data_IF_942201284658
#
_entry.id   IF_942201284658
#
_cell.length_a   1.000
_cell.length_b   1.000
_cell.length_c   1.000
_cell.angle_alpha   90.00
_cell.angle_beta   90.00
_cell.angle_gamma   90.00
#
_symmetry.space_group_name_H-M   'P 1'
#
loop_
_entity.id
_entity.type
_entity.pdbx_description
1 polymer ?
#
# COMPACT_ATOMS: atom_id res chain seq x y z
N UNK A 1 -11.92 -13.53 0.40
CA UNK A 1 -12.39 -13.21 1.78
C UNK A 1 -13.50 -14.23 1.82
N UNK A 2 -13.72 -14.39 2.89
CA UNK A 2 -15.23 -15.57 3.54
C UNK A 2 -16.36 -15.03 3.64
N UNK A 3 -17.13 -15.53 2.71
CA UNK A 3 -19.03 -14.83 2.55
C UNK A 3 -19.30 -14.38 4.25
N UNK A 4 -18.53 -15.05 5.21
CA UNK A 4 -19.05 -14.40 6.75
C UNK A 4 -18.64 -12.94 6.96
N UNK A 5 -17.62 -12.52 6.22
CA UNK A 5 -17.37 -11.33 6.69
C UNK A 5 -17.91 -10.45 5.57
N UNK A 6 -18.26 -10.70 4.22
CA UNK A 6 -19.00 -10.33 3.17
C UNK A 6 -20.19 -9.94 3.91
N UNK A 7 -21.51 -10.61 4.35
CA UNK A 7 -22.17 -10.62 4.51
C UNK A 7 -22.80 -9.75 6.08
N UNK A 8 -21.53 -9.41 6.77
CA UNK A 8 -21.47 -8.60 7.88
C UNK A 8 -20.98 -7.30 7.74
N UNK A 9 -20.39 -6.94 6.83
CA UNK A 9 -19.46 -5.91 6.40
C UNK A 9 -20.96 -4.54 6.32
N UNK A 10 -20.34 -3.94 7.19
CA UNK A 10 -21.30 -2.61 7.77
C UNK A 10 -22.17 -2.89 8.65
N UNK A 11 -22.05 -4.01 9.39
CA UNK A 11 -22.79 -4.73 10.95
C UNK A 11 -22.09 -3.59 11.95
N UNK A 12 -22.88 -2.37 12.93
CA UNK A 12 -22.46 -2.10 13.49
C UNK A 12 -21.76 -3.06 14.73
N UNK A 13 -22.26 -4.40 14.73
CA UNK A 13 -22.33 -5.15 16.11
C UNK A 13 -20.68 -5.73 16.09
N UNK A 14 -20.13 -5.33 14.93
CA UNK A 14 -18.56 -6.29 14.77
C UNK A 14 -17.81 -5.07 14.99
N UNK A 15 -16.76 -5.85 15.03
CA UNK A 15 -15.39 -5.03 15.26
C UNK A 15 -14.20 -5.45 13.83
N UNK A 16 -14.59 -4.25 12.76
CA UNK A 16 -13.56 -4.22 11.43
C UNK A 16 -12.42 -3.89 12.06
N UNK A 17 -11.70 -4.69 11.99
CA UNK A 17 -10.09 -4.17 11.70
C UNK A 17 -9.54 -4.94 10.58
N UNK A 18 -10.18 -4.78 8.96
CA UNK A 18 -9.61 -5.54 8.28
C UNK A 18 -8.79 -4.50 7.53
N UNK A 19 -9.72 -3.30 6.54
CA UNK A 19 -8.83 -3.06 5.92
C UNK A 19 -8.83 -1.40 6.18
N UNK A 20 -8.34 -0.11 6.09
CA UNK A 20 -7.89 0.80 6.44
C UNK A 20 -8.83 2.03 5.84
N UNK A 21 -10.57 1.92 6.75
CA UNK A 21 -11.34 2.30 6.21
C UNK A 21 -11.57 3.08 7.91
N UNK A 22 -12.15 4.61 7.52
CA UNK A 22 -12.34 5.67 8.86
C UNK A 22 -13.63 4.78 9.07
N UNK A 23 -13.57 5.17 10.48
CA UNK A 23 -14.46 4.74 11.79
C UNK A 23 -15.05 6.08 12.72
N UNK A 24 -14.44 7.37 11.86
CA UNK A 24 -14.86 8.57 12.65
C UNK A 24 -15.33 8.93 11.54
N UNK A 25 -15.57 10.37 12.27
CA UNK A 25 -16.00 11.59 11.48
C UNK A 25 -14.55 12.27 10.28
N UNK A 26 -15.25 12.75 8.84
CA UNK A 26 -14.10 13.11 8.06
C UNK A 26 -13.25 14.02 8.70
N UNK A 27 -11.57 14.22 8.81
CA UNK A 27 -11.43 15.42 8.74
C UNK A 27 -12.14 16.89 9.13
N UNK A 28 -12.33 18.08 9.51
CA UNK A 28 -12.93 19.11 9.04
C UNK A 28 -12.28 19.85 8.45
N UNK A 29 -11.08 19.50 8.29
CA UNK A 29 -10.19 20.78 7.18
C UNK A 29 -9.96 19.72 5.88
N UNK A 30 -10.77 18.44 5.50
CA UNK A 30 -10.89 18.08 4.36
C UNK A 30 -12.56 18.50 3.70
N UNK A 31 -13.30 18.26 4.96
CA UNK A 31 -14.68 18.88 4.56
C UNK A 31 -14.92 20.16 4.14
N UNK A 32 -13.60 21.16 4.36
CA UNK A 32 -13.35 22.56 4.20
C UNK A 32 -12.81 23.11 2.94
N UNK A 33 -12.25 22.46 2.84
CA UNK A 33 -11.14 22.11 1.39
C UNK A 33 -11.83 21.83 0.47
N UNK A 34 -12.85 20.78 0.40
CA UNK A 34 -13.66 20.34 -0.63
C UNK A 34 -15.07 21.15 -0.55
N UNK A 35 -15.37 21.90 0.08
CA UNK A 35 -16.44 23.20 -0.11
C UNK A 35 -16.14 24.12 -0.64
N UNK A 36 -15.02 24.43 -0.07
CA UNK A 36 -14.22 25.75 -0.99
C UNK A 36 -13.88 25.53 -2.18
N UNK A 37 -13.46 24.05 -3.07
CA UNK A 37 -12.92 24.45 -3.95
C UNK A 37 -14.42 23.48 -4.85
N UNK A 38 -15.49 23.10 -4.27
CA UNK A 38 -16.15 22.88 -5.61
C UNK A 38 -16.94 24.36 -5.53
N UNK A 39 -16.70 25.69 -4.91
CA UNK A 39 -17.46 26.84 -5.36
C UNK A 39 -15.96 27.70 -6.89
N UNK A 40 -17.06 27.74 -8.13
CA UNK A 40 -16.28 28.11 -9.07
C UNK A 40 -15.73 29.08 -9.00
N UNK A 41 -14.83 29.60 -9.78
CA UNK A 41 -13.81 30.83 -9.64
C UNK A 41 -13.78 31.28 -10.96
N UNK A 42 -14.32 30.68 -12.18
CA UNK A 42 -13.71 30.71 -13.50
C UNK A 42 -14.99 29.92 -14.18
N UNK A 43 -15.36 30.28 -15.50
CA UNK A 43 -15.72 29.45 -16.66
C UNK A 43 -15.57 27.75 -16.67
N UNK A 44 -14.38 27.56 -16.36
CA UNK A 44 -13.42 26.43 -17.12
C UNK A 44 -12.99 25.84 -15.75
N UNK A 45 -13.52 26.08 -14.70
CA UNK A 45 -13.49 25.26 -13.01
C UNK A 45 -13.85 23.58 -13.09
N UNK A 46 -14.79 23.13 -13.67
CA UNK A 46 -15.07 21.94 -14.01
C UNK A 46 -14.83 21.33 -15.49
N UNK A 47 -14.21 22.06 -16.24
CA UNK A 47 -13.55 21.42 -17.33
C UNK A 47 -12.77 20.59 -17.12
N UNK A 48 -12.53 19.59 -18.45
CA UNK A 48 -11.90 18.40 -18.45
C UNK A 48 -10.19 19.36 -17.66
N UNK A 49 -9.44 18.48 -16.98
CA UNK A 49 -8.06 18.38 -16.95
C UNK A 49 -7.48 17.45 -16.62
N UNK A 50 -6.09 17.57 -16.95
CA UNK A 50 -5.07 16.29 -17.33
C UNK A 50 -4.96 16.17 -15.97
N UNK A 51 -3.56 17.62 -15.52
CA UNK A 51 -3.07 17.86 -13.93
C UNK A 51 -2.91 19.25 -13.88
N UNK A 52 -3.91 19.69 -12.80
CA UNK A 52 -3.89 21.06 -12.69
C UNK A 52 -2.57 21.83 -12.57
N UNK A 53 -1.98 22.68 -13.07
CA UNK A 53 -0.75 23.11 -12.91
C UNK A 53 -0.43 24.02 -11.72
N UNK A 54 -1.26 24.64 -11.05
CA UNK A 54 -1.13 24.71 -9.88
C UNK A 54 -0.54 23.91 -8.79
N UNK A 55 -1.70 22.91 -8.48
CA UNK A 55 -1.03 21.48 -7.99
C UNK A 55 -0.25 20.43 -7.99
N UNK A 56 -0.06 20.70 -9.29
CA UNK A 56 1.16 19.75 -9.71
C UNK A 56 3.13 20.99 -9.44
N UNK A 57 2.56 22.68 -9.53
CA UNK A 57 3.71 23.40 -9.27
C UNK A 57 3.99 23.24 -7.30
N UNK A 58 2.76 23.02 -6.94
CA UNK A 58 2.87 23.00 -5.30
C UNK A 58 3.20 22.04 -5.04
N UNK A 59 2.98 20.74 -5.57
CA UNK A 59 3.66 19.47 -5.09
C UNK A 59 5.29 18.94 -5.51
N UNK A 60 5.35 19.66 -6.97
CA UNK A 60 7.12 19.74 -6.71
C UNK A 60 7.77 20.27 -5.76
N UNK A 61 7.67 21.47 -5.88
CA UNK A 61 7.86 22.17 -3.84
C UNK A 61 8.27 21.99 -2.91
N UNK A 62 6.75 20.76 -2.55
CA UNK A 62 6.63 19.72 -1.47
C UNK A 62 7.65 18.62 -1.36
N UNK A 63 7.31 18.38 -2.56
CA UNK A 63 8.49 16.52 -2.46
C UNK A 63 9.75 17.52 -3.18
N UNK A 64 10.23 18.52 -3.26
CA UNK A 64 11.94 18.99 -3.15
C UNK A 64 12.16 19.03 -1.61
N UNK A 65 11.27 19.85 -0.98
CA UNK A 65 11.89 19.87 0.43
C UNK A 65 11.29 18.65 1.31
N UNK A 66 10.22 17.96 0.64
CA UNK A 66 10.46 16.64 1.87
C UNK A 66 11.33 15.43 1.55
N UNK A 67 11.77 15.23 0.07
CA UNK A 67 12.73 13.93 -0.33
C UNK A 67 13.94 14.93 -0.63
N UNK A 68 14.44 15.85 -0.61
CA UNK A 68 15.50 16.80 -1.43
C UNK A 68 15.89 16.42 -2.61
N UNK A 69 15.15 16.29 -3.87
CA UNK A 69 15.15 16.27 -4.97
C UNK A 69 14.53 17.22 -6.09
N UNK A 70 15.23 17.53 -6.96
CA UNK A 70 14.63 18.76 -7.55
C UNK A 70 13.43 18.65 -8.58
N UNK A 71 12.45 17.98 -8.06
CA UNK A 71 11.04 18.01 -9.13
C UNK A 71 11.42 19.31 -9.64
N UNK A 72 10.18 18.86 -10.80
CA UNK A 72 9.81 19.45 -12.02
C UNK A 72 7.82 19.59 -11.92
N UNK A 73 7.87 20.28 -11.84
CA UNK A 73 5.54 20.23 -12.28
C UNK A 73 5.32 18.83 -13.27
N UNK A 74 6.33 18.85 -14.32
CA UNK A 74 5.57 17.98 -15.51
C UNK A 74 7.36 17.09 -15.18
N UNK A 75 7.20 16.19 -13.82
CA UNK A 75 7.30 15.13 -12.98
C UNK A 75 6.53 14.65 -12.84
N UNK A 76 5.12 15.21 -13.10
CA UNK A 76 4.07 14.99 -11.40
C UNK A 76 2.87 14.93 -12.75
N UNK A 77 2.38 13.63 -12.50
CA UNK A 77 1.14 13.28 -13.10
C UNK A 77 -0.21 12.96 -11.68
N UNK A 78 -1.30 13.82 -11.53
CA UNK A 78 -1.93 13.33 -11.13
C UNK A 78 -2.89 12.15 -11.38
N UNK A 79 -3.12 11.54 -10.22
CA UNK A 79 -4.23 10.11 -10.40
C UNK A 79 -5.20 10.06 -9.77
N UNK A 80 -6.14 9.26 -10.00
CA UNK A 80 -7.45 8.34 -9.19
C UNK A 80 -6.68 7.93 -7.95
N UNK A 81 -5.93 8.31 -7.09
CA UNK A 81 -5.46 7.54 -6.32
C UNK A 81 -4.08 6.97 -6.67
N UNK A 82 -3.40 5.81 -5.67
CA UNK A 82 -2.72 5.01 -6.13
C UNK A 82 -2.71 3.90 -7.11
N UNK A 83 -3.78 3.69 -6.65
CA UNK A 83 -4.53 2.59 -8.11
C UNK A 83 -4.27 2.34 -9.15
N UNK A 84 -4.39 3.97 -9.64
CA UNK A 84 -4.65 4.12 -10.98
C UNK A 84 -2.92 4.48 -10.96
N UNK A 85 -2.09 5.03 -10.34
CA UNK A 85 -0.62 5.56 -10.49
C UNK A 85 -0.07 4.48 -10.89
N UNK A 86 -0.24 3.33 -10.11
CA UNK A 86 0.16 1.84 -10.62
C UNK A 86 0.02 1.36 -11.44
N UNK A 87 -1.16 1.15 -11.72
CA UNK A 87 -1.47 0.59 -13.27
C UNK A 87 -1.01 1.62 -14.54
N UNK A 88 -1.09 3.30 -14.16
CA UNK A 88 0.11 3.70 -15.77
C UNK A 88 1.25 3.39 -15.44
N UNK A 89 1.95 3.32 -14.30
CA UNK A 89 3.71 2.82 -14.25
C UNK A 89 3.57 1.42 -14.84
N UNK A 90 2.43 0.17 -14.83
CA UNK A 90 2.55 -0.36 -15.32
C UNK A 90 2.85 -0.68 -16.60
N UNK A 91 1.73 0.32 -17.47
CA UNK A 91 1.46 0.21 -18.88
C UNK A 91 2.48 1.15 -19.26
N UNK A 92 3.44 1.88 -18.61
CA UNK A 92 4.94 2.81 -19.42
C UNK A 92 5.50 2.15 -19.31
N UNK A 93 6.08 0.78 -18.38
CA UNK A 93 7.33 0.21 -18.62
C UNK A 93 7.28 -1.33 -18.68
N UNK A 94 5.88 -2.05 -18.60
CA UNK A 94 5.99 -3.31 -19.29
C UNK A 94 4.98 -3.22 -20.57
N UNK A 95 5.62 -4.44 -21.63
CA UNK A 95 4.67 -4.93 -22.26
C UNK A 95 4.21 -6.21 -22.00
N UNK A 96 3.43 -6.85 -22.76
CA UNK A 96 3.06 -8.25 -23.09
C UNK A 96 3.87 -9.35 -22.28
N UNK A 97 4.45 -9.91 -21.38
CA UNK A 97 4.77 -11.36 -21.32
C UNK A 97 6.39 -10.28 -20.38
N UNK A 98 6.25 -8.82 -20.22
CA UNK A 98 7.73 -8.60 -19.18
C UNK A 98 7.63 -9.01 -17.53
N UNK A 99 7.77 -9.01 -17.26
CA UNK A 99 8.43 -9.67 -15.72
C UNK A 99 8.77 -8.48 -14.75
N UNK A 100 7.80 -8.54 -13.69
CA UNK A 100 7.73 -7.51 -12.48
C UNK A 100 8.14 -8.59 -11.20
N UNK A 101 9.12 -7.77 -10.36
CA UNK A 101 9.32 -8.59 -8.72
C UNK A 101 8.53 -8.08 -7.97
N UNK A 102 8.00 -8.64 -7.13
CA UNK A 102 7.00 -8.59 -5.80
C UNK A 102 7.75 -9.46 -4.96
N UNK A 103 7.90 -8.82 -3.76
CA UNK A 103 8.59 -9.00 -1.87
C UNK A 103 7.46 -9.40 -1.31
N UNK A 104 6.86 -10.50 -0.96
CA UNK A 104 5.88 -11.26 -0.17
C UNK A 104 6.14 -11.46 1.19
N UNK A 105 5.65 -11.12 1.97
CA UNK A 105 3.86 -10.55 2.05
C UNK A 105 3.81 -9.10 0.92
N UNK A 106 3.44 -9.56 0.19
CA UNK A 106 3.00 -8.21 -0.53
C UNK A 106 1.68 -7.72 -0.62
N UNK A 107 0.89 -6.37 -0.66
CA UNK A 107 -0.04 -5.62 -1.10
C UNK A 107 -0.62 -6.37 -2.05
N UNK A 108 -2.28 -7.41 -2.00
CA UNK A 108 -2.83 -8.64 -2.58
C UNK A 108 -3.10 -7.68 -3.94
N UNK A 109 -3.21 -6.75 -4.47
CA UNK A 109 -3.66 -6.47 -5.45
C UNK A 109 -2.82 -6.38 -6.36
N UNK A 110 -1.39 -6.11 -5.94
CA UNK A 110 -0.21 -5.83 -7.31
C UNK A 110 -0.37 -7.36 -8.34
N UNK A 111 -0.43 -8.59 -7.66
CA UNK A 111 -0.67 -9.47 -8.68
C UNK A 111 -1.28 -9.26 -9.75
N UNK A 112 -2.69 -9.15 -9.17
CA UNK A 112 -4.09 -9.43 -10.40
C UNK A 112 -3.95 -7.87 -11.40
N UNK A 113 -3.25 -7.41 -10.42
CA UNK A 113 -2.76 -5.60 -11.15
C UNK A 113 -1.47 -5.85 -12.03
N UNK A 114 -0.97 -6.60 -12.22
CA UNK A 114 0.06 -7.01 -13.09
C UNK A 114 -0.34 -8.25 -13.70
N UNK A 115 -1.27 -9.21 -14.09
CA UNK A 115 -1.78 -10.26 -14.44
C UNK A 115 -2.65 -9.33 -15.40
N UNK A 116 -3.72 -8.42 -14.94
CA UNK A 116 -4.44 -7.11 -16.07
C UNK A 116 -3.52 -6.53 -16.90
N UNK A 117 -2.19 -6.23 -16.43
CA UNK A 117 -1.66 -5.59 -17.18
C UNK A 117 -0.76 -6.57 -18.72
N UNK A 118 -1.35 -7.84 -18.08
CA UNK A 118 -0.63 -9.10 -19.51
C UNK A 118 0.74 -9.20 -19.02
N UNK A 119 1.42 -8.97 -17.94
CA UNK A 119 2.84 -9.14 -17.04
C UNK A 119 3.03 -10.35 -16.15
N UNK A 120 4.17 -10.73 -16.11
CA UNK A 120 4.36 -12.41 -15.07
C UNK A 120 5.33 -11.41 -14.05
N UNK A 121 4.30 -11.90 -12.72
CA UNK A 121 4.81 -11.53 -11.22
C UNK A 121 5.72 -12.84 -11.26
N UNK A 122 6.71 -11.89 -10.60
CA UNK A 122 8.32 -12.93 -9.85
C UNK A 122 8.60 -12.49 -8.54
N UNK A 123 7.94 -13.60 -7.89
CA UNK A 123 7.36 -13.52 -6.23
C UNK A 123 8.39 -13.90 -5.41
N UNK A 124 9.04 -12.91 -4.48
CA UNK A 124 10.31 -13.06 -3.70
C UNK A 124 9.97 -12.88 -2.30
N UNK A 125 10.67 -13.86 -1.58
CA UNK A 125 9.87 -13.34 -0.05
C UNK A 125 10.93 -12.42 0.51
N UNK A 126 10.43 -11.63 1.88
CA UNK A 126 11.32 -10.76 2.43
C UNK A 126 11.50 -11.88 3.57
N UNK A 127 13.07 -11.16 3.85
CA UNK A 127 13.54 -11.38 4.84
C UNK A 127 12.83 -12.00 6.43
N UNK A 128 13.14 -12.75 7.23
CA UNK A 128 12.23 -13.20 8.32
C UNK A 128 13.27 -12.74 9.86
N UNK A 129 13.39 -12.64 10.35
CA UNK A 129 11.76 -12.25 11.21
C UNK A 129 11.31 -11.19 10.65
N UNK A 130 12.43 -9.44 10.13
CA UNK A 130 12.43 -8.31 9.95
C UNK A 130 11.20 -8.00 9.19
N UNK A 131 11.01 -8.78 7.85
CA UNK A 131 10.50 -8.69 6.49
C UNK A 131 11.28 -7.48 6.27
N UNK A 132 12.33 -7.61 5.83
CA UNK A 132 13.33 -6.70 5.39
C UNK A 132 13.67 -7.20 3.75
N UNK A 133 13.71 -6.28 2.70
CA UNK A 133 14.05 -6.92 1.62
C UNK A 133 15.70 -8.35 1.69
N UNK A 134 15.00 -9.22 0.79
CA UNK A 134 15.97 -10.05 0.52
C UNK A 134 16.18 -9.73 -0.77
N UNK A 135 17.49 -8.52 -1.37
CA UNK A 135 18.47 -8.31 -1.97
C UNK A 135 19.30 -9.82 -2.54
N UNK A 136 19.40 -10.47 -1.88
CA UNK A 136 19.78 -12.16 -2.64
C UNK A 136 18.60 -12.43 -3.55
N UNK A 137 17.49 -12.76 -3.08
CA UNK A 137 16.70 -13.38 -3.62
C UNK A 137 15.93 -12.54 -5.11
N UNK A 138 15.77 -10.74 -4.99
CA UNK A 138 15.49 -10.31 -5.48
C UNK A 138 16.07 -10.36 -6.94
N UNK A 139 17.97 -10.72 -6.96
CA UNK A 139 19.17 -10.49 -7.71
C UNK A 139 18.61 -12.09 -8.06
N UNK A 140 18.49 -12.98 -7.95
CA UNK A 140 18.29 -14.22 -8.56
C UNK A 140 16.69 -14.54 -9.03
N UNK A 141 15.63 -13.41 -8.78
CA UNK A 141 14.85 -13.10 -9.65
C UNK A 141 14.58 -12.38 -10.99
N UNK A 142 15.37 -12.08 -10.89
CA UNK A 142 15.99 -10.81 -12.38
C UNK A 142 16.38 -11.71 -13.09
N UNK A 143 16.20 -11.38 -14.55
CA UNK A 143 16.56 -11.98 -16.19
C UNK A 143 15.98 -11.11 -17.19
N UNK A 144 16.20 -11.64 -18.27
CA UNK A 144 16.18 -10.75 -19.15
C UNK A 144 15.08 -9.88 -19.68
N UNK A 145 13.66 -10.90 -19.13
CA UNK A 145 12.67 -10.38 -19.09
C UNK A 145 12.02 -8.95 -18.38
N UNK A 146 13.13 -9.08 -16.71
CA UNK A 146 12.26 -8.43 -16.02
C UNK A 146 12.67 -6.98 -16.63
N UNK A 147 11.47 -6.25 -15.95
CA UNK A 147 11.44 -4.47 -16.00
C UNK A 147 11.53 -3.95 -14.66
N UNK A 148 10.59 -4.73 -14.00
CA UNK A 148 10.30 -3.69 -13.10
C UNK A 148 9.96 -4.25 -11.23
N UNK A 149 11.30 -4.01 -10.76
CA UNK A 149 10.91 -4.07 -8.98
C UNK A 149 10.02 -3.52 -7.99
N UNK A 150 8.90 -3.59 -7.50
CA UNK A 150 7.99 -3.06 -6.62
C UNK A 150 8.38 -2.83 -5.07
N UNK A 151 8.85 -2.06 -4.60
CA UNK A 151 9.06 -1.42 -3.47
C UNK A 151 8.01 -0.53 -2.81
N UNK A 152 7.26 -1.27 -2.33
CA UNK A 152 6.47 -0.84 -0.76
C UNK A 152 6.93 -0.01 0.41
N UNK A 153 7.07 0.89 0.24
CA UNK A 153 7.67 1.88 1.88
C UNK A 153 6.67 3.28 2.31
N UNK A 154 6.68 2.69 3.61
CA UNK A 154 6.12 1.99 4.48
C UNK A 154 5.26 1.38 3.83
N UNK A 155 5.75 -0.34 4.44
CA UNK A 155 5.42 -1.13 3.83
C UNK A 155 3.84 -1.79 3.94
N UNK A 156 3.21 -2.49 3.68
CA UNK A 156 1.68 -2.96 3.81
C UNK A 156 2.15 -4.82 3.41
N UNK A 157 1.84 -5.47 4.43
CA UNK A 157 1.38 -5.25 5.70
C UNK A 157 1.84 -4.88 6.99
N UNK A 158 3.35 -4.81 6.73
CA UNK A 158 4.41 -5.58 7.95
C UNK A 158 4.80 -3.80 8.76
N UNK A 159 4.57 -2.93 8.12
CA UNK A 159 4.38 -1.28 8.60
C UNK A 159 6.04 -1.25 8.75
N UNK A 160 6.99 -2.02 8.00
CA UNK A 160 8.09 -1.68 7.86
C UNK A 160 8.77 -0.79 6.64
N UNK A 161 10.04 0.24 7.57
CA UNK A 161 10.53 1.45 6.82
C UNK A 161 12.02 0.89 6.18
N UNK A 162 11.96 0.66 5.30
CA UNK A 162 13.63 -0.08 5.11
C UNK A 162 14.84 1.23 4.77
N UNK A 163 15.43 1.02 5.46
CA UNK A 163 17.43 2.04 5.65
C UNK A 163 17.80 2.41 4.43
N UNK A 164 18.30 3.31 4.34
CA UNK A 164 19.71 4.03 3.14
C UNK A 164 20.27 2.82 3.25
N UNK A 165 20.51 1.99 3.57
CA UNK A 165 21.79 1.26 3.08
C UNK A 165 21.17 0.03 2.31
N UNK A 166 20.15 -0.32 2.40
CA UNK A 166 18.76 -1.40 2.05
C UNK A 166 18.61 -1.07 0.42
N UNK A 167 18.60 0.37 0.65
CA UNK A 167 17.94 1.28 -0.79
C UNK A 167 19.47 1.62 -1.47
N UNK A 168 20.13 2.20 -0.63
CA UNK A 168 21.21 1.81 -1.58
C UNK A 168 21.78 0.70 -2.42
N UNK A 169 22.19 -0.55 -1.79
CA UNK A 169 22.28 -1.93 -2.90
C UNK A 169 21.12 -2.37 -3.39
N UNK A 170 19.75 -2.00 -3.01
CA UNK A 170 19.31 -2.40 -4.45
C UNK A 170 19.24 -1.68 -5.73
N UNK A 171 19.40 -0.49 -5.46
CA UNK A 171 19.75 0.68 -6.31
C UNK A 171 21.08 0.20 -7.38
N UNK A 172 22.17 -0.46 -6.37
CA UNK A 172 23.50 -0.83 -6.96
C UNK A 172 23.19 -2.24 -7.59
N UNK A 173 22.19 -2.88 -7.32
CA UNK A 173 21.71 -4.55 -7.97
C UNK A 173 21.25 -3.70 -9.12
N UNK A 174 19.70 -3.28 -9.07
CA UNK A 174 19.33 -2.83 -10.26
C UNK A 174 19.90 -1.89 -11.39
N UNK A 175 21.27 -1.25 -11.40
CA UNK A 175 21.75 -0.85 -12.07
C UNK A 175 22.73 -2.22 -13.03
N UNK A 176 23.26 -2.68 -11.97
CA UNK A 176 24.38 -4.69 -12.44
C UNK A 176 23.34 -5.36 -12.90
N UNK A 177 22.11 -4.85 -13.25
CA UNK A 177 21.06 -5.98 -13.80
C UNK A 177 20.79 -4.99 -14.98
N UNK A 178 20.56 -3.91 -14.78
CA UNK A 178 19.90 -3.00 -16.10
C UNK A 178 21.25 -3.44 -17.05
N UNK A 179 22.70 -3.27 -16.28
CA UNK A 179 23.76 -3.22 -17.11
C UNK A 179 24.15 -4.86 -18.09
N UNK A 180 23.44 -5.78 -17.19
CA UNK A 180 23.77 -7.37 -17.29
C UNK A 180 22.68 -7.43 -19.04
N UNK A 181 21.31 -7.05 -18.59
CA UNK A 181 20.16 -7.21 -19.70
C UNK A 181 20.46 -6.60 -20.64
N UNK A 182 21.01 -5.22 -20.77
CA UNK A 182 21.27 -3.80 -21.99
C UNK A 182 19.71 -3.57 -21.60
N UNK A 183 19.06 -3.40 -20.90
CA UNK A 183 17.91 -2.72 -20.98
C UNK A 183 17.49 -2.11 -19.58
N UNK A 184 16.88 -0.65 -19.36
CA UNK A 184 16.40 -0.43 -17.70
C UNK A 184 15.22 -1.18 -16.90
N UNK A 185 15.61 -2.09 -16.02
CA UNK A 185 14.77 -1.99 -14.73
C UNK A 185 14.29 -1.34 -13.55
N UNK A 186 12.88 -0.83 -14.24
CA UNK A 186 12.58 0.15 -13.24
C UNK A 186 12.19 0.03 -11.91
N UNK A 187 12.45 1.09 -10.56
CA UNK A 187 11.74 0.45 -9.44
C UNK A 187 10.32 1.05 -9.78
N UNK A 188 9.36 0.81 -8.97
CA UNK A 188 8.17 1.39 -8.40
C UNK A 188 8.20 1.56 -6.85
N UNK A 189 8.20 2.56 -6.54
CA UNK A 189 8.03 2.99 -5.24
C UNK A 189 6.99 3.31 -4.95
N UNK A 190 6.29 2.28 -4.14
CA UNK A 190 5.17 2.61 -3.55
C UNK A 190 4.74 3.12 -2.34
N UNK A 191 4.38 4.30 -1.96
CA UNK A 191 4.72 5.37 -1.00
C UNK A 191 3.37 5.94 -0.47
N UNK A 192 2.39 5.45 -0.11
CA UNK A 192 1.41 5.85 0.23
C UNK A 192 0.94 5.99 1.74
N UNK A 193 1.89 5.26 2.51
CA UNK A 193 2.16 5.77 3.91
C UNK A 193 3.64 6.56 4.19
N UNK A 194 4.15 7.20 3.28
CA UNK A 194 5.30 7.86 3.80
C UNK A 194 5.33 9.06 4.90
N UNK A 195 3.76 9.75 4.60
CA UNK A 195 3.40 10.37 6.25
C UNK A 195 3.43 9.79 7.18
N UNK A 196 3.23 8.34 7.22
CA UNK A 196 1.89 8.08 8.76
C UNK A 196 3.47 7.32 9.20
N UNK A 197 4.60 7.75 9.96
CA UNK A 197 5.43 6.84 11.01
C UNK A 197 5.49 7.73 11.89
N UNK A 198 5.84 6.30 13.18
CA UNK A 198 6.00 6.63 14.21
C UNK A 198 7.36 6.73 14.98
N UNK A 199 7.16 7.14 16.08
CA UNK A 199 8.70 7.16 16.98
C UNK A 199 9.91 8.14 16.32
N UNK A 200 9.10 9.18 15.10
CA UNK A 200 9.91 9.74 14.88
C UNK A 200 11.26 9.13 13.95
N UNK A 201 10.74 8.32 13.50
CA UNK A 201 11.35 7.25 12.16
C UNK A 201 11.60 8.12 11.33
N UNK A 202 12.48 8.24 10.00
CA UNK A 202 12.90 8.66 8.94
C UNK A 202 12.62 8.13 7.86
N UNK A 203 12.00 8.32 6.99
CA UNK A 203 11.73 8.27 5.75
C UNK A 203 12.85 8.68 4.31
N UNK A 204 13.25 8.06 3.40
CA UNK A 204 13.98 7.87 2.26
C UNK A 204 13.58 7.55 1.49
N UNK A 205 12.99 7.87 0.31
CA UNK A 205 12.58 7.32 -0.53
C UNK A 205 13.64 6.94 -1.75
N UNK A 206 13.36 5.90 -2.14
CA UNK A 206 13.79 4.80 -2.91
C UNK A 206 14.48 5.75 -4.60
N UNK A 207 13.65 7.10 -5.10
CA UNK A 207 14.16 7.89 -5.61
C UNK A 207 15.18 8.43 -5.48
N UNK A 208 16.16 8.96 -4.11
CA UNK A 208 17.33 9.13 -3.70
C UNK A 208 18.57 8.64 -4.29
N UNK A 209 18.12 6.95 -4.37
CA UNK A 209 19.03 6.44 -4.75
C UNK A 209 19.54 5.82 -6.01
N UNK A 210 18.17 5.47 -6.86
CA UNK A 210 17.92 5.25 -7.89
C UNK A 210 17.11 5.84 -9.02
N UNK A 211 17.77 6.58 -10.20
CA UNK A 211 17.29 7.40 -10.96
C UNK A 211 16.32 6.60 -11.91
N UNK A 212 16.12 5.42 -11.93
CA UNK A 212 15.02 4.83 -12.80
C UNK A 212 13.63 4.63 -11.99
N UNK A 213 13.99 5.07 -10.92
CA UNK A 213 12.26 4.62 -9.98
C UNK A 213 11.53 6.02 -10.48
N UNK A 214 10.09 5.33 -10.72
CA UNK A 214 8.58 5.64 -10.31
C UNK A 214 7.89 5.94 -8.97
N UNK A 215 7.60 6.70 -8.62
CA UNK A 215 7.20 6.84 -7.44
C UNK A 215 5.38 7.25 -7.13
N UNK A 216 4.68 6.11 -6.34
CA UNK A 216 3.42 6.12 -6.34
C UNK A 216 2.70 6.34 -4.93
N UNK A 217 1.75 7.74 -4.99
CA UNK A 217 1.49 8.26 -3.77
C UNK A 217 -0.43 8.58 -3.78
N UNK A 218 -0.81 8.49 -2.62
CA UNK A 218 -2.13 8.20 -2.41
C UNK A 218 -2.65 9.54 -0.99
N UNK A 219 -3.28 10.00 -1.14
CA UNK A 219 -3.38 11.10 -0.22
C UNK A 219 -4.87 10.75 0.92
N UNK A 220 -5.53 9.47 0.23
CA UNK A 220 -6.34 8.76 0.97
C UNK A 220 -6.01 7.83 2.21
N UNK A 221 -4.52 7.70 2.59
CA UNK A 221 -4.49 7.18 3.41
C UNK A 221 -3.81 7.97 4.55
N UNK A 222 -3.44 9.23 4.81
CA UNK A 222 -3.00 10.21 5.58
C UNK A 222 -3.95 11.01 6.10
N UNK A 223 -5.04 11.16 4.80
CA UNK A 223 -6.25 11.73 5.52
C UNK A 223 -7.66 10.72 5.92
N UNK A 224 -7.54 9.38 5.94
CA UNK A 224 -8.27 8.32 6.14
C UNK A 224 -9.57 8.79 5.43
N UNK A 225 -9.54 9.20 4.06
CA UNK A 225 -10.15 9.36 3.29
C UNK A 225 -10.36 8.41 1.91
N UNK A 226 -9.98 6.87 1.77
CA UNK A 226 -9.68 6.34 0.41
C UNK A 226 -10.79 6.28 -0.48
N UNK A 227 -12.03 7.13 -0.07
CA UNK A 227 -13.31 7.17 -1.05
C UNK A 227 -12.53 8.25 -1.76
N UNK A 228 -11.95 9.29 -1.22
CA UNK A 228 -11.59 10.45 -2.22
C UNK A 228 -10.48 10.17 -2.96
N UNK A 229 -10.99 10.06 -3.87
CA UNK A 229 -9.89 9.89 -4.71
C UNK A 229 -8.28 10.53 -6.04
N UNK A 230 -7.64 10.56 -4.78
CA UNK A 230 -6.59 11.74 -5.65
C UNK A 230 -5.37 10.98 -5.30
N UNK A 231 -3.97 11.08 -5.89
CA UNK A 231 -2.66 10.52 -5.89
C UNK A 231 -2.20 11.47 -6.82
N UNK A 232 -0.82 10.52 -6.95
CA UNK A 232 -0.43 11.00 -8.31
C UNK A 232 0.93 9.71 -8.63
N UNK A 233 1.37 9.71 -9.69
CA UNK A 233 2.67 9.25 -10.10
C UNK A 233 3.91 10.07 -10.56
N UNK A 234 4.87 10.47 -9.89
CA UNK A 234 5.95 11.03 -10.34
C UNK A 234 7.30 10.39 -10.67
N UNK A 235 7.80 10.94 -11.59
CA UNK A 235 9.27 10.21 -12.27
C UNK A 235 9.87 10.74 -11.32
N UNK A 236 11.39 9.91 -11.01
CA UNK A 236 12.36 10.84 -10.16
C UNK A 236 13.15 11.68 -11.09
N UNK A 237 13.26 13.11 -10.44
CA UNK A 237 14.11 14.07 -11.07
C UNK A 237 15.39 13.87 -11.72
N UNK A 238 15.94 12.45 -11.17
CA UNK A 238 17.59 11.95 -11.34
C UNK A 238 17.56 11.39 -12.48
N UNK A 239 16.41 10.94 -13.13
CA UNK A 239 16.62 10.33 -14.74
C UNK A 239 17.05 11.39 -15.11
N UNK A 240 17.51 10.59 -16.84
CA UNK A 240 17.88 12.07 -17.63
C UNK A 240 16.91 12.62 -18.47
N UNK A 241 16.94 13.84 -18.57
CA UNK A 241 15.62 14.43 -18.90
C UNK A 241 15.25 14.34 -20.04
N UNK A 242 15.24 14.17 -20.88
CA UNK A 242 15.49 13.15 -22.39
C UNK A 242 13.83 12.09 -21.97
N UNK A 243 14.81 11.00 -21.31
CA UNK A 243 13.54 9.32 -20.76
C UNK A 243 12.48 10.64 -20.05
N UNK A 244 12.74 11.33 -18.83
CA UNK A 244 11.82 11.69 -18.14
C UNK A 244 10.92 12.43 -19.07
N UNK A 245 11.30 13.33 -19.68
CA UNK A 245 9.99 13.85 -20.93
C UNK A 245 9.41 12.94 -21.40
N UNK A 246 10.16 12.04 -22.23
CA UNK A 246 9.36 11.34 -22.92
C UNK A 246 8.14 10.36 -21.71
N UNK A 247 8.39 9.92 -20.46
CA UNK A 247 7.41 9.69 -19.75
C UNK A 247 6.62 9.78 -19.34
N UNK A 248 6.81 11.36 -18.95
CA UNK A 248 5.92 12.34 -18.78
C UNK A 248 4.62 12.50 -19.75
N UNK A 249 5.34 12.56 -20.96
CA UNK A 249 3.79 12.51 -22.23
C UNK A 249 3.55 11.70 -22.35
N UNK A 250 3.82 9.71 -22.31
CA UNK A 250 3.14 8.57 -21.97
C UNK A 250 2.08 8.43 -20.59
N UNK A 251 2.05 9.28 -19.82
CA UNK A 251 1.71 8.65 -19.00
C UNK A 251 0.48 9.51 -18.90
N UNK A 252 0.25 10.33 -20.03
CA UNK A 252 -1.14 11.38 -20.09
C UNK A 252 -1.54 10.52 -21.20
N UNK A 253 -0.79 10.12 -22.35
CA UNK A 253 -1.67 9.02 -22.94
C UNK A 253 -1.85 7.51 -22.86
N UNK A 254 -1.17 7.38 -21.53
CA UNK A 254 -1.58 5.94 -21.08
C UNK A 254 -2.95 6.18 -19.76
N UNK A 255 -2.66 7.24 -18.98
CA UNK A 255 -3.85 7.56 -18.41
C UNK A 255 -5.72 7.96 -19.26
N UNK A 256 -5.42 8.01 -20.42
CA UNK A 256 -6.32 8.16 -21.80
C UNK A 256 -6.84 6.97 -22.26
N UNK A 257 -5.82 5.88 -22.18
CA UNK A 257 -6.09 4.64 -22.95
C UNK A 257 -6.51 4.08 -21.87
N UNK A 258 -6.31 4.14 -20.58
CA UNK A 258 -6.84 2.98 -19.52
C UNK A 258 -8.35 3.62 -19.26
N UNK A 259 -8.97 5.00 -19.91
CA UNK A 259 -10.27 5.37 -19.64
C UNK A 259 -10.44 6.27 -17.96
N UNK A 260 -8.86 6.82 -17.62
CA UNK A 260 -9.11 7.36 -16.18
C UNK A 260 -8.38 8.76 -16.51
N UNK A 261 -9.84 9.20 -17.67
CA UNK A 261 -9.47 10.81 -17.80
C UNK A 261 -10.77 11.71 -17.19
N UNK A 262 -10.11 12.57 -15.90
CA UNK A 262 -8.94 12.69 -15.18
C UNK A 262 -9.29 12.43 -13.81
N UNK A 263 -8.32 12.66 -12.93
CA UNK A 263 -9.07 12.77 -11.28
C UNK A 263 -9.48 14.15 -10.58
N UNK A 264 -11.01 13.79 -10.31
CA UNK A 264 -12.02 14.80 -10.03
C UNK A 264 -11.30 16.26 -10.05
N UNK A 265 -11.73 17.45 -10.39
CA UNK A 265 -11.59 18.65 -10.43
C UNK A 265 -11.35 19.45 -9.15
N UNK A 266 -12.56 19.55 -8.27
CA UNK A 266 -12.31 19.61 -7.33
C UNK A 266 -11.24 19.10 -6.14
N UNK A 267 -10.93 17.87 -6.32
CA UNK A 267 -10.09 16.90 -5.67
C UNK A 267 -8.26 17.76 -6.10
N UNK A 268 -8.24 17.89 -7.22
CA UNK A 268 -7.35 18.71 -7.94
C UNK A 268 -6.75 19.77 -8.16
N UNK A 269 -8.18 20.84 -7.10
CA UNK A 269 -7.69 22.14 -6.69
C UNK A 269 -7.41 22.31 -5.33
N UNK A 270 -7.81 20.79 -4.54
CA UNK A 270 -7.53 20.99 -3.11
C UNK A 270 -6.33 19.98 -2.63
N UNK A 271 -5.38 19.90 -3.66
CA UNK A 271 -3.94 18.89 -3.61
C UNK A 271 -3.27 20.20 -2.66
N UNK A 272 -2.85 21.90 -2.72
CA UNK A 272 -2.69 22.22 -1.45
C UNK A 272 -3.22 22.27 -0.72
N UNK A 273 -4.66 22.62 -0.22
CA UNK A 273 -5.09 22.28 1.15
C UNK A 273 -4.85 20.99 1.59
N UNK A 274 -4.79 19.65 1.03
CA UNK A 274 -4.72 18.60 1.65
C UNK A 274 -3.23 18.40 1.79
N UNK A 275 -2.40 18.77 1.40
CA UNK A 275 -1.06 18.41 1.89
C UNK A 275 -0.39 18.72 3.60
N UNK A 276 -1.24 19.79 3.83
CA UNK A 276 -1.31 20.47 5.31
C UNK A 276 -1.87 19.90 6.12
N UNK A 277 -2.89 18.40 5.80
CA UNK A 277 -3.86 17.83 6.77
C UNK A 277 -3.18 16.73 6.85
N UNK A 278 -3.37 15.83 8.25
CA UNK A 278 -3.26 14.45 8.87
C UNK A 278 -4.33 14.30 9.51
N UNK A 279 -4.73 12.82 9.90
CA UNK A 279 -5.34 12.03 11.07
C UNK A 279 -4.02 12.47 11.89
N UNK A 280 -5.30 12.20 13.27
CA UNK A 280 -4.22 12.41 14.52
C UNK A 280 -3.17 10.95 14.61
N UNK A 281 -1.79 11.16 14.49
CA UNK A 281 -0.45 10.40 14.54
C UNK A 281 -0.14 10.11 16.15
N UNK A 282 -0.93 10.66 17.02
CA UNK A 282 -0.82 10.43 18.63
C UNK A 282 -1.71 9.64 18.81
N UNK A 283 -2.64 9.66 18.53
CA UNK A 283 -4.33 9.03 18.95
C UNK A 283 -3.73 7.78 18.52
N UNK A 284 -3.40 7.45 16.93
CA UNK A 284 -2.52 6.10 16.32
C UNK A 284 -1.46 5.69 16.62
N UNK A 285 -0.68 6.20 17.19
CA UNK A 285 0.08 5.86 18.21
C UNK A 285 -0.03 5.10 19.38
N UNK A 286 -1.07 5.71 19.98
CA UNK A 286 -2.02 5.03 20.98
C UNK A 286 -2.85 3.97 21.00
N UNK A 287 -3.40 3.85 19.69
CA UNK A 287 -4.04 2.04 19.29
C UNK A 287 -2.93 1.22 18.92
N UNK A 288 -1.82 1.69 18.04
CA UNK A 288 -0.82 0.61 17.97
C UNK A 288 -0.27 0.13 19.32
N UNK A 289 0.17 0.97 19.77
CA UNK A 289 0.64 0.52 21.32
C UNK A 289 -0.44 -0.29 22.14
N UNK A 290 -1.23 -0.14 22.36
CA UNK A 290 -2.59 -0.29 23.25
C UNK A 290 -2.89 -2.12 22.33
N UNK A 291 -3.10 -2.22 21.15
CA UNK A 291 -3.39 -3.50 20.55
C UNK A 291 -1.99 -4.16 20.69
N UNK A 292 -0.79 -3.54 20.04
CA UNK A 292 0.76 -4.33 20.86
C UNK A 292 0.67 -5.10 21.58
N UNK A 293 0.65 -4.40 22.75
CA UNK A 293 1.13 -5.06 24.38
C UNK A 293 -0.32 -5.86 24.13
N UNK A 294 -1.71 -5.75 23.69
CA UNK A 294 -2.56 -6.77 24.34
C UNK A 294 -2.11 -8.09 23.53
N UNK A 295 -1.84 -7.76 22.45
CA UNK A 295 -1.58 -9.15 21.55
C UNK A 295 -0.65 -9.58 22.26
N UNK A 296 0.36 -9.12 22.18
CA UNK A 296 1.40 -9.84 22.94
C UNK A 296 1.41 -10.45 24.46
N UNK A 297 0.85 -9.73 25.12
CA UNK A 297 0.35 -10.54 26.26
C UNK A 297 -1.03 -11.80 26.21
N UNK A 298 -1.55 -11.79 25.12
CA UNK A 298 -2.45 -13.04 24.88
C UNK A 298 -1.41 -14.20 24.08
N UNK A 299 -0.10 -13.81 23.88
CA UNK A 299 0.82 -14.91 23.39
C UNK A 299 0.70 -14.83 21.93
N UNK A 300 0.15 -13.55 20.98
CA UNK A 300 0.99 -13.52 19.76
C UNK A 300 2.21 -12.58 19.81
N UNK A 301 2.70 -13.33 18.52
CA UNK A 301 4.16 -12.62 18.00
C UNK A 301 3.92 -11.60 17.42
N UNK A 302 4.34 -10.32 17.60
CA UNK A 302 3.72 -9.26 16.96
C UNK A 302 4.73 -8.25 16.28
N UNK A 303 4.96 -7.95 15.09
CA UNK A 303 5.82 -7.11 14.36
C UNK A 303 5.27 -5.59 14.77
N UNK A 304 6.07 -4.73 15.46
CA UNK A 304 5.87 -3.20 15.66
C UNK A 304 6.12 -2.41 14.32
N UNK A 305 5.12 -1.85 14.03
CA UNK A 305 5.02 -1.05 12.45
C UNK A 305 5.93 0.31 12.40
N UNK A 306 7.05 0.49 11.81
CA UNK A 306 7.43 1.79 12.02
C UNK A 306 6.40 2.65 11.35
N UNK A 307 5.81 2.65 10.26
CA UNK A 307 4.79 3.41 9.71
C UNK A 307 3.32 2.56 8.91
N UNK A 308 2.73 3.09 8.47
CA UNK A 308 1.36 2.35 8.25
C UNK A 308 0.25 2.57 9.40
N UNK A 309 -0.84 2.12 8.86
CA UNK A 309 -1.56 1.78 10.04
C UNK A 309 -2.06 0.54 10.42
N UNK A 310 -1.55 -0.64 10.30
CA UNK A 310 -1.13 -1.96 10.31
C UNK A 310 -0.11 -2.83 10.97
N UNK A 311 -1.14 -3.86 11.76
CA UNK A 311 -0.38 -4.55 12.50
C UNK A 311 -0.17 -6.05 12.03
N UNK A 312 0.99 -6.17 11.96
CA UNK A 312 1.31 -7.64 11.60
C UNK A 312 1.46 -8.62 12.68
N UNK A 313 0.36 -9.85 12.76
CA UNK A 313 1.35 -10.35 14.02
C UNK A 313 0.80 -12.20 13.29
N UNK A 314 1.10 -12.73 13.90
CA UNK A 314 1.69 -14.21 13.73
C UNK A 314 0.42 -15.06 14.37
N UNK A 315 -0.34 -15.77 14.13
CA UNK A 315 -1.28 -16.42 14.42
C UNK A 315 -0.82 -17.76 15.44
N UNK A 316 -1.04 -17.65 16.89
CA UNK A 316 -0.68 -18.55 17.75
C UNK A 316 -0.78 -20.27 17.02
N UNK A 317 0.10 -21.83 17.36
CA UNK A 317 0.11 -22.58 17.11
C UNK A 317 -1.05 -23.23 16.81
N UNK A 318 -1.10 -24.07 15.91
CA UNK A 318 -2.60 -24.70 15.34
C UNK A 318 -2.92 -23.60 13.46
N UNK A 319 -4.22 -23.98 13.74
CA UNK A 319 -4.54 -23.67 12.21
C UNK A 319 -5.20 -22.48 12.01
N UNK A 320 -4.66 -21.69 11.36
CA UNK A 320 -4.75 -20.44 11.36
C UNK A 320 -6.13 -19.75 10.47
N UNK A 321 -7.24 -20.87 9.94
CA UNK A 321 -8.27 -20.39 9.55
C UNK A 321 -9.32 -21.12 10.62
N UNK A 322 -8.94 -21.60 11.83
CA UNK A 322 -9.83 -22.29 13.06
C UNK A 322 -9.50 -20.80 14.22
N UNK A 323 -8.38 -20.33 14.07
CA UNK A 323 -8.33 -19.10 14.56
C UNK A 323 -9.09 -17.89 14.29
N UNK A 324 -8.87 -17.74 12.84
CA UNK A 324 -9.48 -16.63 12.03
C UNK A 324 -11.78 -16.84 12.16
N UNK A 325 -11.81 -18.28 12.39
CA UNK A 325 -12.76 -18.55 12.35
C UNK A 325 -13.21 -18.25 14.30
N UNK A 326 -12.55 -18.62 14.96
CA UNK A 326 -12.89 -18.32 15.99
C UNK A 326 -12.89 -16.94 17.13
N UNK A 327 -12.48 -16.00 15.76
CA UNK A 327 -12.65 -14.42 16.32
C UNK A 327 -13.76 -13.96 15.82
N UNK A 328 -13.87 -14.60 14.21
CA UNK A 328 -15.14 -14.13 13.47
C UNK A 328 -16.53 -14.76 14.59
N UNK A 329 -16.30 -15.81 15.24
CA UNK A 329 -17.45 -16.11 16.03
C UNK A 329 -17.92 -15.10 17.14
N UNK A 330 -17.02 -14.57 16.99
CA UNK A 330 -16.77 -13.32 18.33
C UNK A 330 -16.89 -11.83 17.80
N UNK A 331 -17.48 -11.67 16.51
CA UNK A 331 -17.76 -10.38 16.11
C UNK A 331 -16.66 -9.46 16.01
N UNK A 332 -14.93 -10.38 15.31
CA UNK A 332 -13.81 -9.98 15.64
C UNK A 332 -13.34 -10.21 14.09
N UNK A 333 -13.05 -9.06 12.69
CA UNK A 333 -12.60 -9.45 11.55
C UNK A 333 -11.80 -9.17 11.24
N UNK A 334 -10.09 -9.63 11.04
CA UNK A 334 -8.97 -9.46 10.81
C UNK A 334 -8.47 -9.88 9.26
N UNK A 335 -7.72 -9.41 8.26
CA UNK A 335 -7.35 -9.87 7.39
C UNK A 335 -6.39 -10.66 7.17
N UNK A 336 -6.73 -12.30 7.18
CA UNK A 336 -5.93 -13.40 6.86
C UNK A 336 -4.43 -13.03 5.71
N UNK A 337 -3.76 -13.83 6.69
CA UNK A 337 -2.07 -13.53 5.70
C UNK A 337 -1.99 -14.47 4.94
N UNK A 338 -2.91 -15.11 4.44
CA UNK A 338 -3.55 -16.39 3.38
C UNK A 338 -3.47 -15.28 2.09
N UNK A 339 -4.14 -14.12 2.00
CA UNK A 339 -4.45 -13.28 0.58
C UNK A 339 -2.91 -12.44 0.20
N UNK A 340 -1.98 -12.36 1.47
CA UNK A 340 -0.64 -12.22 0.92
C UNK A 340 0.40 -12.98 1.25
N UNK A 341 -0.09 -14.43 0.79
CA UNK A 341 0.86 -15.66 0.43
C UNK A 341 1.56 -16.27 1.80
N UNK A 342 0.95 -15.63 2.97
CA UNK A 342 1.78 -15.81 4.05
C UNK A 342 0.40 -16.42 5.40
N UNK A 343 0.40 -17.46 5.55
CA UNK A 343 -0.70 -18.27 5.64
C UNK A 343 -0.81 -17.56 7.57
N UNK A 344 0.32 -18.14 8.03
CA UNK A 344 0.72 -18.17 9.84
C UNK A 344 0.86 -17.07 10.59
N UNK A 345 0.26 -15.86 9.15
CA UNK A 345 0.08 -13.97 9.94
C UNK A 345 -1.18 -13.94 9.65
N UNK A 346 -1.78 -12.99 10.13
CA UNK A 346 -2.64 -11.53 9.87
C UNK A 346 -2.81 -10.21 10.42
N UNK A 347 -3.28 -9.72 9.62
CA UNK A 347 -2.76 -8.24 9.76
C UNK A 347 -4.35 -7.30 10.27
N UNK A 348 -4.44 -6.61 11.43
CA UNK A 348 -5.00 -5.77 11.89
C UNK A 348 -5.16 -4.15 11.36
N UNK A 349 -5.62 -3.44 11.06
CA UNK A 349 -5.96 -2.45 10.88
C UNK A 349 -6.31 -1.26 12.24
N UNK A 350 -5.38 -0.79 12.87
CA UNK A 350 -5.88 0.65 13.85
C UNK A 350 -6.32 1.39 13.70
N UNK A 351 -7.00 1.84 12.38
CA UNK A 351 -7.81 2.68 11.91
C UNK A 351 -8.94 2.67 12.90
N UNK A 352 -9.23 1.62 13.30
CA UNK A 352 -10.57 1.32 14.03
C UNK A 352 -10.65 2.25 15.66
N UNK A 353 -12.12 2.91 15.64
CA UNK A 353 -12.05 3.48 16.77
C UNK A 353 -11.75 2.78 18.13
N UNK A 354 -11.31 3.75 19.13
CA UNK A 354 -10.84 3.28 20.17
C UNK A 354 -12.10 2.25 21.01
N UNK A 355 -13.21 2.81 20.99
CA UNK A 355 -14.60 1.78 21.38
C UNK A 355 -14.17 0.18 20.55
N UNK A 356 -13.98 0.38 19.17
CA UNK A 356 -13.88 -0.74 18.94
C UNK A 356 -12.78 -1.68 19.06
N UNK A 357 -11.61 -1.28 19.34
CA UNK A 357 -10.27 -2.14 19.76
C UNK A 357 -10.81 -2.67 21.03
N UNK A 358 -11.05 -1.47 21.84
CA UNK A 358 -11.35 -2.51 23.00
C UNK A 358 -12.36 -3.55 23.31
N UNK A 359 -13.78 -3.36 22.64
CA UNK A 359 -14.16 -4.80 22.14
C UNK A 359 -13.97 -6.01 21.74
N UNK A 360 -13.11 -5.45 20.66
CA UNK A 360 -11.93 -6.22 20.17
C UNK A 360 -10.73 -7.19 20.72
N UNK A 361 -10.06 -6.88 22.10
CA UNK A 361 -9.18 -7.15 22.75
C UNK A 361 -9.54 -8.56 23.38
N UNK A 362 -10.73 -8.71 23.92
CA UNK A 362 -11.07 -9.88 25.01
C UNK A 362 -11.40 -10.92 23.80
N UNK A 363 -11.45 -10.89 22.92
CA UNK A 363 -11.59 -12.09 21.55
C UNK A 363 -10.28 -12.44 21.07
N UNK A 364 -9.58 -11.99 20.91
CA UNK A 364 -7.79 -12.13 20.74
C UNK A 364 -7.11 -13.07 21.99
N UNK A 365 -7.79 -13.29 23.22
CA UNK A 365 -7.05 -13.40 24.76
C UNK A 365 -8.07 -15.07 24.99
N UNK A 366 -9.29 -14.93 24.37
CA UNK A 366 -10.13 -16.19 24.60
C UNK A 366 -9.52 -17.09 23.55
N UNK A 367 -9.37 -16.99 22.05
CA UNK A 367 -8.64 -17.65 21.16
C UNK A 367 -7.73 -18.48 21.36
N UNK A 368 -6.52 -17.48 21.90
CA UNK A 368 -5.14 -18.25 22.78
C UNK A 368 -5.53 -19.29 23.61
N UNK A 369 -6.45 -18.53 24.70
CA UNK A 369 -6.28 -19.13 25.78
C UNK A 369 -7.21 -21.15 25.57
N UNK A 370 -8.40 -20.83 25.24
CA UNK A 370 -9.04 -22.24 24.39
C UNK A 370 -8.11 -23.18 23.96
N UNK A 371 -7.94 -24.76 24.64
CA UNK A 371 -7.26 -25.66 23.69
C UNK A 371 -7.59 -26.01 22.82
N UNK A 372 -7.02 -26.50 21.77
CA UNK A 372 -7.36 -27.06 20.72
C UNK A 372 -7.89 -28.00 21.01
N UNK A 373 -8.90 -28.71 20.50
CA UNK A 373 -9.75 -29.61 20.73
C UNK A 373 -9.45 -30.51 19.54
N UNK A 374 -8.30 -32.19 19.76
CA UNK A 374 -7.96 -32.71 18.59
C UNK A 374 -9.52 -33.48 17.99
N UNK A 375 -10.19 -32.44 17.46
CA UNK A 375 -11.09 -33.03 16.88
C UNK A 375 -11.63 -32.25 15.66
N UNK A 376 -11.11 -32.06 14.04
CA UNK A 376 -12.02 -32.66 13.23
C UNK A 376 -10.89 -33.51 12.40
N UNK A 377 -11.15 -35.04 12.24
CA UNK A 377 -10.64 -35.38 11.10
C UNK A 377 -10.98 -34.85 9.38
N UNK A 378 -10.02 -35.14 8.76
CA UNK A 378 -10.38 -34.63 7.48
C UNK A 378 -11.51 -35.59 7.00
N UNK A 379 -12.41 -35.35 6.75
CA UNK A 379 -13.60 -35.65 5.99
C UNK A 379 -12.98 -37.00 4.88
N UNK A 380 -12.87 -37.94 4.98
CA UNK A 380 -12.42 -38.97 4.14
C UNK A 380 -13.32 -39.00 2.61
N UNK A 381 -12.91 -38.07 1.72
CA UNK A 381 -13.81 -38.49 0.62
C UNK A 381 -13.55 -39.54 -0.03
N UNK A 382 -15.13 -40.27 0.26
CA UNK A 382 -15.78 -40.97 -0.58
C UNK A 382 -15.05 -41.50 -1.85
N UNK A 383 -14.94 -43.06 -2.51
CA UNK A 383 -14.34 -43.09 -4.02
C UNK A 383 -15.58 -42.92 -4.65
N UNK A 384 -15.88 -42.13 -5.41
CA UNK A 384 -16.86 -42.64 -6.48
C UNK A 384 -16.59 -43.89 -7.34
N UNK A 385 -17.95 -44.46 -7.22
CA UNK A 385 -18.68 -45.78 -7.46
C UNK A 385 -18.99 -45.39 -9.13
N UNK A 386 -17.72 -46.33 -9.56
CA UNK A 386 -17.83 -46.17 -11.25
C UNK A 386 -19.27 -46.90 -11.46
N UNK A 387 -20.03 -46.79 -12.85
CA UNK A 387 -20.69 -47.10 -13.67
C UNK A 387 -20.78 -46.24 -14.46
#
# INVERSE_FOLDING_TARGET
MSSRYGERRGDPGICDLTFGNPHEMPLAGLVTALRERAMPKHKDWFAYKTSEKESQAFLAQRLQSELALPFEPSDIALTTGAFAAIMVAFHIVLNAGDEAVISEPAWFCYEPMLLAADAVPRKVKLKFPNFDLDLSAIEAAIGPKTRLVIVNTPHNPTGRIYDDNTLKALAELLERASERYGHRVFLLSDEPYRRLRFNGRGFTSPATFYPWTLISYSYGKILLAPGQRIGYLATSPSMPFKERKALSNVMFSTQMALGWCFPNAIMQYAVPDLESLSIDLAALTRRRDSLAAALTKAGYEVLLPDGTFYLWAKWPEGNPQTHWNRLADRNVFVLPGSLMNTTDYFRISFTASDSMIERALPAFSEVTADPISPSLRPIETRPAIGT
#
